data_IF_189679500554
#
_entry.id   IF_189679500554
#
_cell.length_a   1.000
_cell.length_b   1.000
_cell.length_c   1.000
_cell.angle_alpha   90.00
_cell.angle_beta   90.00
_cell.angle_gamma   90.00
#
_symmetry.space_group_name_H-M   'P 1'
#
loop_
_entity.id
_entity.type
_entity.pdbx_description
1 polymer ?
#
# COMPACT_ATOMS: atom_id res chain seq x y z
N UNK A 1 10.56 12.51 -8.21
CA UNK A 1 11.15 11.61 -8.46
C UNK A 1 9.74 10.18 -9.37
N UNK A 2 9.63 9.85 -10.65
CA UNK A 2 8.41 8.98 -10.97
C UNK A 2 8.95 7.67 -10.98
N UNK A 3 7.90 6.97 -10.57
CA UNK A 3 8.23 5.85 -10.74
C UNK A 3 6.57 4.62 -10.54
N UNK A 4 6.82 3.50 -10.98
CA UNK A 4 5.74 2.91 -11.26
C UNK A 4 5.82 1.43 -10.13
N UNK A 5 4.52 1.27 -9.79
CA UNK A 5 4.23 0.44 -8.22
C UNK A 5 3.17 -0.06 -8.50
N UNK A 6 2.77 -1.23 -8.65
CA UNK A 6 2.09 -2.29 -8.56
C UNK A 6 0.51 -1.67 -9.91
N UNK A 7 1.49 -1.19 -11.21
CA UNK A 7 0.79 -0.85 -12.24
C UNK A 7 0.05 0.85 -12.19
N UNK A 8 0.21 1.80 -11.17
CA UNK A 8 0.29 2.98 -10.92
C UNK A 8 1.84 3.70 -10.90
N UNK A 9 1.97 4.88 -11.28
CA UNK A 9 2.87 5.94 -11.57
C UNK A 9 2.86 6.64 -10.43
N UNK A 10 4.18 6.54 -9.53
CA UNK A 10 3.80 7.45 -8.31
C UNK A 10 5.03 8.37 -8.62
N UNK A 11 4.98 9.80 -7.64
CA UNK A 11 5.94 10.71 -7.98
C UNK A 11 6.28 10.96 -6.23
N UNK A 12 7.39 10.64 -5.95
CA UNK A 12 8.71 10.62 -4.83
C UNK A 12 8.11 11.75 -4.47
N UNK A 13 8.09 13.06 -4.89
CA UNK A 13 7.66 14.39 -4.45
C UNK A 13 5.92 14.57 -3.73
N UNK A 14 5.10 13.71 -4.07
CA UNK A 14 4.02 13.76 -3.72
C UNK A 14 3.51 12.82 -2.42
N UNK A 15 2.85 13.02 -1.78
CA UNK A 15 2.58 12.03 -0.67
C UNK A 15 1.71 10.50 -1.69
N UNK A 16 1.82 9.83 -0.72
CA UNK A 16 1.04 8.24 -1.38
C UNK A 16 -0.10 8.09 0.09
N UNK A 17 -0.91 7.92 -0.31
CA UNK A 17 -2.38 6.68 0.52
C UNK A 17 -2.02 5.87 1.26
N UNK A 18 -2.24 5.30 1.66
CA UNK A 18 -1.82 3.91 2.63
C UNK A 18 -3.32 3.33 3.42
N UNK A 19 -3.73 2.41 2.58
CA UNK A 19 -5.06 1.77 3.46
C UNK A 19 -4.28 0.60 4.83
N UNK A 20 -5.08 1.30 6.30
CA UNK A 20 -4.51 0.46 7.21
C UNK A 20 -6.33 -0.03 8.18
N UNK A 21 -5.89 0.19 9.57
CA UNK A 21 -6.56 0.46 10.51
C UNK A 21 -6.33 1.11 11.69
N UNK A 22 -6.73 1.11 12.96
CA UNK A 22 -6.46 1.62 14.06
C UNK A 22 -6.84 0.37 15.32
N UNK A 23 -5.92 -0.01 15.93
CA UNK A 23 -6.28 -0.70 16.81
C UNK A 23 -5.99 -0.15 18.11
N UNK A 24 -7.05 0.76 19.70
CA UNK A 24 -6.71 1.50 19.97
C UNK A 24 -6.06 2.66 20.08
N UNK A 25 -4.98 2.95 19.73
CA UNK A 25 -4.27 4.08 19.36
C UNK A 25 -3.34 3.78 18.29
N UNK A 26 -2.66 2.75 17.95
CA UNK A 26 -1.50 2.14 16.81
C UNK A 26 -2.50 1.74 15.41
N UNK A 27 -1.51 2.51 14.89
CA UNK A 27 -2.17 2.19 12.94
C UNK A 27 -1.34 1.30 12.42
N UNK A 28 -2.18 -0.07 11.77
CA UNK A 28 -1.36 -1.34 11.00
C UNK A 28 -1.81 -0.96 9.74
N UNK A 29 -0.78 -1.34 8.85
CA UNK A 29 -1.41 -1.29 7.48
C UNK A 29 -1.45 -1.92 7.32
N UNK A 30 -2.71 -2.04 6.22
CA UNK A 30 -3.42 -3.53 5.37
C UNK A 30 -2.57 -4.24 4.57
N UNK A 31 -2.49 -5.13 4.59
CA UNK A 31 -1.49 -6.17 4.02
C UNK A 31 -2.58 -7.56 3.82
N UNK A 32 -2.84 -7.75 2.25
CA UNK A 32 -3.68 -8.42 1.80
C UNK A 32 -3.31 -10.41 2.07
N UNK A 33 -2.09 -10.42 2.04
CA UNK A 33 -1.50 -11.84 2.53
C UNK A 33 -1.97 -11.57 4.10
N UNK A 34 -2.05 -11.07 4.72
CA UNK A 34 -2.29 -11.73 6.73
C UNK A 34 -4.10 -11.58 6.52
N UNK A 35 -4.32 -12.68 6.84
CA UNK A 35 -6.00 -13.54 6.91
C UNK A 35 -6.23 -12.78 7.80
N UNK A 36 -5.73 -11.79 9.10
CA UNK A 36 -6.82 -11.34 10.24
C UNK A 36 -6.90 -9.73 9.59
N UNK A 37 -6.11 -8.99 8.49
CA UNK A 37 -6.54 -8.05 8.23
C UNK A 37 -8.04 -7.25 7.88
N UNK A 38 -8.81 -8.36 7.30
CA UNK A 38 -10.10 -8.14 6.50
C UNK A 38 -10.95 -8.41 7.84
N UNK A 39 -10.66 -9.00 8.91
CA UNK A 39 -11.58 -8.97 9.99
C UNK A 39 -11.49 -7.89 11.32
N UNK A 40 -10.12 -7.23 11.04
CA UNK A 40 -9.85 -6.15 11.60
C UNK A 40 -10.49 -4.99 11.27
N UNK A 41 -9.97 -4.68 9.64
CA UNK A 41 -11.02 -3.59 8.82
C UNK A 41 -12.42 -4.13 9.16
N UNK A 42 -13.02 -5.01 9.05
CA UNK A 42 -14.18 -5.13 9.87
C UNK A 42 -15.00 -4.77 11.19
N UNK A 43 -13.75 -5.06 12.08
CA UNK A 43 -14.17 -4.71 13.02
C UNK A 43 -13.58 -3.37 13.61
N UNK A 44 -12.68 -2.56 13.13
CA UNK A 44 -12.05 -1.46 13.48
C UNK A 44 -12.32 -0.13 12.46
N UNK A 45 -12.78 -0.29 11.35
CA UNK A 45 -12.83 0.21 9.88
C UNK A 45 -12.16 0.57 9.42
N UNK A 46 -12.26 0.64 7.89
CA UNK A 46 -11.00 1.08 6.76
C UNK A 46 -10.53 2.43 7.48
N UNK A 47 -8.97 2.76 7.49
CA UNK A 47 -8.43 3.87 7.64
C UNK A 47 -7.58 4.17 6.20
N UNK A 48 -7.23 5.42 5.72
CA UNK A 48 -5.92 5.59 5.24
C UNK A 48 -5.40 6.92 5.68
N UNK A 49 -3.72 6.54 5.70
CA UNK A 49 -2.98 7.75 6.32
C UNK A 49 -2.62 7.77 4.68
N UNK A 50 -1.42 9.40 5.04
CA UNK A 50 -0.83 9.75 3.76
C UNK A 50 0.42 9.71 4.33
N UNK A 51 1.60 8.98 3.45
CA UNK A 51 3.31 8.78 3.81
C UNK A 51 3.23 9.50 2.85
N UNK A 52 4.97 10.08 2.91
CA UNK A 52 6.12 10.41 1.83
C UNK A 52 7.05 9.32 1.88
N UNK A 53 7.36 8.71 0.69
CA UNK A 53 8.14 8.22 0.33
C UNK A 53 9.60 8.69 0.28
N UNK A 54 10.61 7.69 1.08
CA UNK A 54 11.74 7.85 1.50
C UNK A 54 12.91 7.10 1.45
N UNK A 55 12.32 5.50 1.04
CA UNK A 55 13.13 4.95 0.36
C UNK A 55 12.54 4.43 -0.88
N UNK A 56 13.20 4.26 -1.98
CA UNK A 56 12.98 3.00 -2.98
C UNK A 56 13.39 1.55 -3.06
N UNK A 57 13.32 0.31 -3.04
CA UNK A 57 13.72 -0.71 -3.59
C UNK A 57 13.32 -1.35 -4.46
N UNK A 58 14.23 -2.18 -5.39
CA UNK A 58 13.70 -2.04 -6.71
C UNK A 58 14.21 -3.76 -6.58
N UNK A 59 13.86 -4.62 -7.75
CA UNK A 59 14.01 -5.91 -7.24
C UNK A 59 15.83 -6.04 -8.29
N UNK A 60 16.80 -6.71 -7.16
CA UNK A 60 18.27 -7.08 -7.59
C UNK A 60 18.18 -8.33 -8.80
N UNK A 61 17.52 -8.55 -9.94
CA UNK A 61 17.92 -9.99 -10.75
C UNK A 61 19.61 -9.82 -11.43
N UNK A 62 20.30 -10.61 -11.58
CA UNK A 62 21.41 -10.33 -13.17
C UNK A 62 20.79 -10.49 -13.95
N UNK A 63 20.99 -9.63 -15.09
CA UNK A 63 21.39 -10.31 -16.43
C UNK A 63 20.91 -8.82 -17.39
N UNK A 64 21.26 -7.52 -17.88
CA UNK A 64 22.00 -6.95 -18.58
C UNK A 64 20.70 -6.74 -19.82
N UNK A 65 19.25 -6.21 -18.88
CA UNK A 65 17.89 -5.68 -19.50
C UNK A 65 17.71 -4.73 -18.84
N UNK A 66 17.86 -3.63 -18.36
CA UNK A 66 17.57 -2.29 -17.79
C UNK A 66 16.51 -1.61 -18.77
N UNK A 67 14.79 -2.49 -18.61
CA UNK A 67 13.90 -2.01 -18.91
C UNK A 67 12.63 -1.98 -17.83
N UNK A 68 12.27 -1.02 -17.33
CA UNK A 68 11.57 -0.57 -16.43
C UNK A 68 12.13 -0.23 -14.89
N UNK A 69 11.52 0.60 -14.36
CA UNK A 69 11.74 0.79 -12.67
C UNK A 69 10.80 -0.33 -11.93
N UNK A 70 11.43 -1.23 -11.81
CA UNK A 70 10.37 -2.35 -11.32
C UNK A 70 11.04 -2.39 -9.54
N UNK A 71 9.75 -1.41 -8.81
CA UNK A 71 10.04 -1.04 -7.59
C UNK A 71 8.87 -2.53 -6.91
N UNK A 72 9.95 -3.19 -6.14
CA UNK A 72 9.38 -4.22 -5.22
C UNK A 72 9.02 -4.02 -3.93
N UNK A 73 9.80 -2.92 -3.03
CA UNK A 73 9.59 -2.13 -1.72
C UNK A 73 9.27 -0.64 -1.99
N UNK A 74 8.53 -0.09 -1.05
CA UNK A 74 9.12 1.33 -0.41
C UNK A 74 9.16 1.55 0.93
N UNK A 75 9.65 2.33 1.16
CA UNK A 75 9.37 2.88 2.62
C UNK A 75 9.08 4.21 2.80
N UNK A 76 8.10 4.06 3.37
CA UNK A 76 7.15 5.49 3.40
C UNK A 76 7.32 5.94 4.81
N UNK A 77 7.30 7.22 5.10
CA UNK A 77 7.45 7.86 6.72
C UNK A 77 6.28 8.78 6.71
N UNK A 78 5.13 8.99 7.55
CA UNK A 78 4.37 9.81 7.98
C UNK A 78 4.78 11.24 8.08
N UNK A 79 4.06 12.36 7.74
CA UNK A 79 5.34 13.78 8.17
C UNK A 79 5.24 13.84 9.24
N UNK A 80 4.44 13.06 10.29
CA UNK A 80 4.19 13.30 11.73
C UNK A 80 5.97 12.36 12.38
N UNK A 81 6.13 12.27 11.68
CA UNK A 81 7.51 11.04 11.92
C UNK A 81 7.46 9.93 12.92
N UNK A 82 5.85 9.92 13.36
CA UNK A 82 5.70 8.77 14.54
C UNK A 82 5.65 7.18 13.58
N UNK A 83 5.00 7.09 12.43
CA UNK A 83 4.97 6.02 12.06
C UNK A 83 5.55 6.16 10.46
N UNK A 84 6.59 4.87 9.90
CA UNK A 84 7.15 4.31 9.30
C UNK A 84 6.35 2.84 8.41
N UNK A 85 6.36 2.73 7.33
CA UNK A 85 5.72 1.64 6.71
C UNK A 85 6.38 0.80 5.71
N UNK A 86 6.90 -0.27 5.74
CA UNK A 86 7.20 -1.29 4.65
C UNK A 86 6.06 -1.48 3.61
N UNK A 87 5.74 -0.90 2.54
CA UNK A 87 5.20 -0.70 1.68
C UNK A 87 5.67 -2.08 -0.08
N UNK A 88 4.62 -3.15 0.35
CA UNK A 88 4.92 -4.02 -0.79
C UNK A 88 3.91 -3.88 -1.84
N UNK A 89 3.89 -5.37 -2.80
CA UNK A 89 2.90 -5.73 -3.53
C UNK A 89 1.29 -6.08 -2.82
N UNK A 90 1.50 -6.44 -1.62
CA UNK A 90 0.30 -6.44 -1.14
C UNK A 90 -0.58 -5.56 0.10
N UNK A 91 0.40 -4.72 -0.25
CA UNK A 91 -0.65 -3.09 0.62
C UNK A 91 -0.97 -2.46 -0.73
N UNK A 92 -2.42 -1.85 0.14
CA UNK A 92 -3.36 -1.22 -0.58
C UNK A 92 -2.72 0.33 -0.54
N UNK A 93 -2.31 0.40 -1.65
CA UNK A 93 -1.90 2.25 -1.62
C UNK A 93 -2.84 3.06 -2.87
N UNK A 94 -2.55 4.22 -3.26
CA UNK A 94 -2.57 5.47 -3.67
C UNK A 94 -2.59 6.58 -4.14
N UNK A 95 -3.15 7.28 -4.66
CA UNK A 95 -3.18 8.86 -4.97
C UNK A 95 -4.00 9.55 -4.04
N UNK A 96 -5.35 8.85 -3.44
CA UNK A 96 -6.34 8.99 -2.73
C UNK A 96 -6.41 8.47 -1.60
N UNK A 97 -7.75 8.54 -1.09
CA UNK A 97 -8.13 7.88 0.08
C UNK A 97 -9.19 7.35 -0.63
N UNK A 98 -9.95 7.87 -1.56
CA UNK A 98 -10.83 7.55 -2.08
C UNK A 98 -10.30 6.36 -3.15
N UNK A 99 -9.14 6.01 -3.74
CA UNK A 99 -8.66 5.58 -4.15
C UNK A 99 -8.26 4.23 -3.76
N UNK A 100 -7.59 4.39 -2.69
CA UNK A 100 -7.66 3.04 -1.77
C UNK A 100 -8.81 2.67 -1.00
N UNK A 101 -9.95 3.48 -1.31
CA UNK A 101 -10.91 2.25 -0.53
C UNK A 101 -11.49 1.79 -1.86
N UNK A 102 -11.98 2.17 -3.09
CA UNK A 102 -11.72 1.96 -4.17
C UNK A 102 -11.56 0.20 -4.22
N UNK A 103 -9.80 0.18 -4.16
CA UNK A 103 -9.19 -0.76 -4.25
C UNK A 103 -9.58 -1.76 -3.51
N UNK A 104 -9.43 -1.51 -2.29
CA UNK A 104 -10.02 -1.87 -1.04
C UNK A 104 -11.55 -3.08 -1.85
N UNK A 105 -12.38 -1.92 -2.13
CA UNK A 105 -13.56 -2.86 -2.33
C UNK A 105 -13.30 -3.80 -3.68
N UNK A 106 -13.06 -3.29 -4.58
CA UNK A 106 -12.66 -4.34 -5.55
C UNK A 106 -12.48 -5.90 -5.04
N UNK A 107 -11.25 -5.59 -4.38
CA UNK A 107 -10.61 -6.88 -4.05
C UNK A 107 -11.57 -7.54 -3.23
N UNK A 108 -12.37 -6.98 -1.93
CA UNK A 108 -13.60 -7.57 -1.20
C UNK A 108 -14.52 -8.48 -2.28
N UNK A 109 -14.71 -7.72 -3.70
CA UNK A 109 -15.83 -8.34 -4.43
C UNK A 109 -15.28 -9.33 -5.23
N UNK A 110 -13.97 -9.48 -5.32
CA UNK A 110 -13.17 -10.38 -6.32
C UNK A 110 -13.24 -11.79 -5.43
N UNK A 111 -12.92 -11.76 -3.91
CA UNK A 111 -13.12 -12.56 -3.05
C UNK A 111 -14.48 -13.05 -2.87
N UNK A 112 -15.52 -12.44 -2.81
CA UNK A 112 -16.95 -12.95 -2.48
C UNK A 112 -17.64 -13.27 -3.93
N UNK A 113 -17.15 -13.20 -4.61
CA UNK A 113 -17.42 -13.90 -5.92
C UNK A 113 -16.76 -15.20 -6.38
N UNK A 114 -15.46 -15.26 -5.46
CA UNK A 114 -14.51 -16.95 -5.36
C UNK A 114 -15.34 -17.93 -5.13
N UNK A 115 -16.18 -17.62 -3.83
CA UNK A 115 -16.96 -18.15 -3.09
C UNK A 115 -18.21 -18.59 -3.00
N UNK A 116 -19.07 -17.90 -4.37
CA UNK A 116 -20.34 -18.38 -4.71
C UNK A 116 -20.79 -19.22 -5.49
#
# INVERSE_FOLDING_TARGET
MKFEFNGQEFDTDKPICVLGYVIIKDWYSYRRSESMNNRHIQEYGAKVKKFYVTELRFCKFSGNNYKKNNVTKMCALSSQRDESVWIDKDSIIGHSPQECLKIYKEIQEAADDERS
#
